data_IF_074261514606
#
_entry.id   IF_074261514606
#
_cell.length_a   1.000
_cell.length_b   1.000
_cell.length_c   1.000
_cell.angle_alpha   90.00
_cell.angle_beta   90.00
_cell.angle_gamma   90.00
#
_symmetry.space_group_name_H-M   'P 1'
#
loop_
_entity.id
_entity.type
_entity.pdbx_description
1 polymer ?
#
# COMPACT_ATOMS: atom_id res chain seq x y z
N UNK A 1 -1.19 -11.20 -16.71
CA UNK A 1 -1.14 -9.94 -16.21
C UNK A 1 -0.15 -9.19 -16.06
N UNK A 2 -0.30 -8.37 -17.14
CA UNK A 2 1.25 -7.13 -16.34
C UNK A 2 0.54 -6.36 -15.71
N UNK A 3 0.85 -6.32 -14.37
CA UNK A 3 0.85 -4.85 -13.81
C UNK A 3 1.47 -3.93 -14.04
N UNK A 4 0.68 -2.77 -14.36
CA UNK A 4 1.72 -1.59 -15.09
C UNK A 4 1.09 -0.09 -14.06
N UNK A 5 1.69 0.10 -12.61
CA UNK A 5 1.05 1.19 -12.12
C UNK A 5 2.20 2.48 -12.34
N UNK A 6 1.71 3.70 -12.50
CA UNK A 6 2.28 4.84 -12.06
C UNK A 6 2.36 5.35 -11.27
N UNK A 7 3.73 5.44 -10.53
CA UNK A 7 4.02 6.25 -9.54
C UNK A 7 3.90 7.44 -9.61
N UNK A 8 3.44 7.88 -8.22
CA UNK A 8 2.73 9.68 -8.22
C UNK A 8 3.50 10.16 -7.59
N UNK A 9 4.15 9.70 -6.29
CA UNK A 9 5.13 10.16 -5.74
C UNK A 9 6.42 9.04 -5.07
N UNK A 10 7.84 9.67 -4.96
CA UNK A 10 8.59 8.67 -4.65
C UNK A 10 10.04 10.10 -4.32
N UNK A 11 9.29 9.63 -2.57
CA UNK A 11 10.98 10.58 -1.75
C UNK A 11 11.86 9.53 -1.18
N UNK A 12 13.06 9.51 -1.55
CA UNK A 12 13.65 8.32 -0.56
C UNK A 12 13.30 8.37 0.69
N UNK A 13 13.27 7.02 1.80
CA UNK A 13 13.23 6.50 2.98
C UNK A 13 12.21 8.05 3.53
N UNK A 14 10.44 8.37 2.71
CA UNK A 14 10.18 8.93 3.35
C UNK A 14 8.48 8.42 3.19
N UNK A 15 8.31 8.12 1.82
CA UNK A 15 7.40 7.81 0.99
C UNK A 15 7.33 7.28 -0.80
N UNK A 16 6.79 6.18 -0.61
CA UNK A 16 6.57 5.67 -2.45
C UNK A 16 4.63 5.54 -2.50
N UNK A 17 4.76 6.00 -3.42
CA UNK A 17 2.67 6.15 -3.93
C UNK A 17 2.58 5.73 -5.52
N UNK A 18 1.97 4.29 -5.27
CA UNK A 18 1.84 4.85 -7.61
C UNK A 18 0.36 4.65 -7.19
N UNK A 19 -0.32 4.66 -8.42
CA UNK A 19 -1.82 4.28 -9.03
C UNK A 19 -1.62 2.87 -9.78
N UNK A 20 -1.97 2.13 -8.77
CA UNK A 20 -2.51 1.28 -10.24
C UNK A 20 -4.29 1.41 -10.50
N UNK A 21 -4.19 0.83 -11.93
CA UNK A 21 -5.34 0.26 -12.97
C UNK A 21 -5.42 -0.60 -13.14
N UNK A 22 -6.67 -1.13 -12.65
CA UNK A 22 -7.61 -2.38 -13.10
C UNK A 22 -8.63 -2.53 -14.15
N UNK A 23 -7.97 -2.92 -15.60
CA UNK A 23 -8.73 -2.73 -16.67
C UNK A 23 -8.97 -1.89 -17.83
N UNK A 24 -10.18 -0.92 -16.89
CA UNK A 24 -10.94 0.26 -18.01
C UNK A 24 -10.22 1.46 -16.33
N UNK A 25 -9.57 2.56 -16.55
CA UNK A 25 -9.53 3.65 -15.83
C UNK A 25 -10.60 3.98 -15.43
N UNK A 26 -10.82 4.32 -14.00
CA UNK A 26 -11.86 4.79 -12.91
C UNK A 26 -13.62 3.69 -12.47
N UNK A 27 -12.81 2.37 -13.39
CA UNK A 27 -13.61 1.33 -12.68
C UNK A 27 -13.50 0.74 -11.54
N UNK A 28 -12.07 0.59 -11.13
CA UNK A 28 -11.45 0.28 -9.65
C UNK A 28 -9.73 0.69 -10.02
N UNK A 29 -9.31 1.95 -9.71
CA UNK A 29 -8.35 2.34 -9.29
C UNK A 29 -8.07 2.17 -7.78
N UNK A 30 -6.85 1.92 -7.63
CA UNK A 30 -6.19 1.45 -6.52
C UNK A 30 -4.63 2.71 -6.12
N UNK A 31 -4.94 3.10 -5.16
CA UNK A 31 -3.83 3.98 -5.03
C UNK A 31 -3.13 3.35 -3.94
N UNK A 32 -1.75 3.28 -3.71
CA UNK A 32 -1.00 2.55 -2.92
C UNK A 32 -0.13 3.54 -2.89
N UNK A 33 0.01 3.56 -1.26
CA UNK A 33 1.01 4.73 -0.33
C UNK A 33 1.57 3.48 1.28
N UNK A 34 2.87 3.89 0.88
CA UNK A 34 3.63 3.81 2.32
C UNK A 34 3.92 5.23 2.18
N UNK A 35 4.00 4.91 3.76
CA UNK A 35 5.18 6.36 4.13
C UNK A 35 5.73 5.74 5.40
N UNK A 36 6.93 6.28 5.91
CA UNK A 36 7.82 5.49 6.69
C UNK A 36 7.91 7.11 7.53
N UNK A 37 7.86 7.22 8.80
CA UNK A 37 7.70 8.03 9.81
C UNK A 37 8.96 8.00 10.72
N UNK A 38 9.68 8.56 10.64
CA UNK A 38 10.80 8.40 11.87
C UNK A 38 10.01 8.74 13.38
N UNK A 39 10.40 7.42 14.42
CA UNK A 39 9.89 7.62 15.74
C UNK A 39 11.01 8.79 17.02
N UNK A 40 12.16 9.16 16.17
CA UNK A 40 13.74 9.65 16.81
C UNK A 40 13.91 9.02 17.87
N UNK A 41 13.88 7.97 17.78
CA UNK A 41 14.55 6.74 19.05
C UNK A 41 15.44 5.80 18.65
N UNK A 42 15.52 6.29 16.82
CA UNK A 42 16.20 5.08 16.14
C UNK A 42 15.18 3.61 15.56
N UNK A 43 13.80 4.05 16.04
CA UNK A 43 12.69 2.55 14.92
C UNK A 43 11.96 3.79 13.95
N UNK A 44 11.43 3.20 13.21
CA UNK A 44 10.39 3.76 12.30
C UNK A 44 9.19 3.41 12.38
N UNK A 45 8.13 3.93 12.19
CA UNK A 45 6.66 3.26 11.66
C UNK A 45 6.62 3.30 10.25
N UNK A 46 6.17 2.21 9.59
CA UNK A 46 5.28 2.07 8.56
C UNK A 46 3.99 2.36 8.57
N UNK A 47 3.59 2.76 7.20
CA UNK A 47 1.93 3.08 7.17
C UNK A 47 1.55 2.49 5.86
N UNK A 48 1.26 1.71 5.62
CA UNK A 48 0.54 1.00 4.28
C UNK A 48 -0.98 1.65 4.28
N UNK A 49 -1.26 2.00 3.15
CA UNK A 49 -2.43 2.46 3.10
C UNK A 49 -3.39 2.43 1.34
N UNK A 50 -4.35 1.84 1.12
CA UNK A 50 -4.70 1.73 -0.43
C UNK A 50 -5.83 2.47 0.19
N UNK A 51 -5.92 3.58 -1.39
CA UNK A 51 -7.03 4.45 -1.79
C UNK A 51 -7.47 4.05 -3.08
N UNK A 52 -8.95 3.46 -2.70
CA UNK A 52 -9.70 2.36 -3.69
C UNK A 52 -10.70 3.62 -4.69
N UNK A 53 -10.78 3.89 -5.54
CA UNK A 53 -11.88 5.04 -6.25
C UNK A 53 -12.60 4.26 -7.48
N UNK A 54 -13.33 4.43 -7.70
CA UNK A 54 -14.29 4.41 -8.76
C UNK A 54 -15.67 3.89 -8.77
N UNK A 55 -16.70 3.37 -9.47
CA UNK A 55 -17.83 3.39 -9.43
C UNK A 55 -18.55 1.60 -8.81
N UNK A 56 -17.74 0.62 -9.03
CA UNK A 56 -17.76 -0.82 -8.70
C UNK A 56 -16.65 -0.95 -6.91
N UNK A 57 -16.63 0.09 -6.57
CA UNK A 57 -16.03 -0.17 -4.71
C UNK A 57 -16.93 -0.62 -4.15
N UNK A 58 -18.11 -0.08 -3.85
CA UNK A 58 -19.25 -0.41 -3.04
C UNK A 58 -19.45 -1.90 -3.24
N UNK A 59 -19.43 -2.46 -4.47
CA UNK A 59 -19.73 -4.01 -4.53
C UNK A 59 -18.66 -5.29 -4.27
N UNK A 60 -17.40 -4.09 -4.28
CA UNK A 60 -16.09 -5.04 -3.17
C UNK A 60 -16.15 -4.97 -2.07
N UNK A 61 -17.03 -4.68 -1.17
CA UNK A 61 -16.74 -4.08 0.52
C UNK A 61 -15.91 -6.04 0.88
N UNK A 62 -16.50 -6.93 0.47
CA UNK A 62 -15.99 -7.81 1.77
C UNK A 62 -14.49 -8.47 1.03
N UNK A 63 -14.30 -8.18 -0.47
CA UNK A 63 -12.51 -7.78 -0.97
C UNK A 63 -11.74 -6.83 0.04
N UNK A 64 -12.61 -5.80 0.25
CA UNK A 64 -11.52 -4.82 1.45
C UNK A 64 -11.01 -5.28 2.24
N UNK A 65 -12.13 -6.44 3.01
CA UNK A 65 -12.17 -7.16 4.69
C UNK A 65 -10.78 -7.94 4.08
N UNK A 66 -10.28 -9.14 3.25
CA UNK A 66 -9.04 -9.41 2.93
C UNK A 66 -8.29 -8.88 2.38
N UNK A 67 -8.11 -7.86 1.37
CA UNK A 67 -7.11 -6.80 1.74
C UNK A 67 -6.20 -6.40 2.68
N UNK A 68 -7.60 -6.08 3.24
CA UNK A 68 -6.47 -5.47 4.82
C UNK A 68 -5.77 -6.59 5.42
N UNK A 69 -6.37 -7.86 5.36
CA UNK A 69 -5.37 -8.80 6.10
C UNK A 69 -4.58 -8.87 5.96
N UNK A 70 -4.42 -9.38 4.11
CA UNK A 70 -3.10 -9.31 3.11
C UNK A 70 -1.65 -7.84 3.81
N UNK A 71 -2.50 -7.37 3.76
CA UNK A 71 -1.89 -5.97 4.11
C UNK A 71 -0.41 -5.76 5.89
N UNK A 72 -2.06 -6.27 6.54
CA UNK A 72 -1.24 -6.48 7.91
C UNK A 72 -0.15 -7.60 8.12
N UNK A 73 -0.57 -8.53 7.14
CA UNK A 73 0.49 -10.31 6.83
C UNK A 73 1.77 -9.27 6.37
N UNK A 74 1.82 -8.25 5.13
CA UNK A 74 2.84 -7.58 4.40
C UNK A 74 3.21 -6.98 5.52
N UNK A 75 2.80 -6.03 6.49
CA UNK A 75 3.24 -5.19 7.22
C UNK A 75 4.71 -6.10 8.40
N UNK A 76 3.67 -7.09 9.04
CA UNK A 76 4.38 -7.82 9.90
C UNK A 76 5.45 -8.57 9.52
N UNK A 77 5.39 -9.35 8.10
CA UNK A 77 6.65 -9.69 7.27
C UNK A 77 7.47 -8.54 7.10
N UNK A 78 7.43 -7.56 6.55
CA UNK A 78 8.43 -6.12 6.18
C UNK A 78 8.78 -6.36 7.58
N UNK A 79 8.27 -5.98 8.93
CA UNK A 79 9.13 -5.61 10.94
C UNK A 79 10.16 -7.49 10.41
N UNK A 80 9.28 -8.06 10.34
CA UNK A 80 9.97 -9.36 11.05
C UNK A 80 12.00 -9.10 9.66
N UNK A 81 11.22 -8.77 8.78
CA UNK A 81 12.83 -8.66 7.99
C UNK A 81 13.45 -7.96 8.27
N UNK A 82 13.24 -6.62 8.46
CA UNK A 82 13.82 -5.36 8.59
C UNK A 82 14.32 -5.93 10.28
N UNK A 83 14.20 -6.35 10.99
CA UNK A 83 14.21 -6.60 12.27
C UNK A 83 15.17 -7.84 12.60
N UNK A 84 15.36 -8.30 12.37
CA UNK A 84 16.23 -9.70 12.06
C UNK A 84 17.71 -10.21 11.98
N UNK A 85 17.70 -8.84 11.53
CA UNK A 85 19.53 -8.52 11.83
C UNK A 85 19.79 -7.23 13.27
N UNK A 86 18.84 -7.34 13.35
CA UNK A 86 19.23 -6.11 14.79
C UNK A 86 19.75 -6.65 16.28
#
# INVERSE_FOLDING_TARGET
MIFKPTILKFTPNKELRWLGRLFIPGLFDGEHIFELISNNDGTTTLIQREKFHGILVPLLKNSLYDTKAGFDLMNKKIKEICEINL
#
